data_IF_337989463680
#
_entry.id   IF_337989463680
#
_cell.length_a   1.000
_cell.length_b   1.000
_cell.length_c   1.000
_cell.angle_alpha   90.00
_cell.angle_beta   90.00
_cell.angle_gamma   90.00
#
_symmetry.space_group_name_H-M   'P 1'
#
loop_
_entity.id
_entity.type
_entity.pdbx_description
1 polymer ?
#
# COMPACT_ATOMS: atom_id res chain seq x y z
N UNK A 1 23.15 -12.57 27.13
CA UNK A 1 22.45 -11.35 27.51
C UNK A 1 21.95 -11.27 25.97
N UNK A 2 20.25 -11.17 26.33
CA UNK A 2 19.42 -10.88 24.86
C UNK A 2 19.79 -10.00 23.61
N UNK A 3 19.43 -10.46 23.00
CA UNK A 3 20.11 -10.50 21.28
C UNK A 3 18.65 -9.26 20.89
N UNK A 4 18.85 -7.74 20.20
CA UNK A 4 17.89 -6.92 19.87
C UNK A 4 16.90 -7.91 18.95
N UNK A 5 17.69 -9.03 18.01
CA UNK A 5 16.77 -9.85 17.37
C UNK A 5 15.89 -10.96 18.09
N UNK A 6 16.34 -11.74 19.40
CA UNK A 6 15.63 -12.26 20.26
C UNK A 6 14.89 -11.36 21.06
N UNK A 7 15.45 -10.11 21.09
CA UNK A 7 13.81 -9.01 22.10
C UNK A 7 13.02 -9.00 20.56
N UNK A 8 12.84 -8.84 19.59
CA UNK A 8 12.08 -8.56 18.56
C UNK A 8 11.14 -9.64 18.11
N UNK A 9 12.12 -10.95 18.55
CA UNK A 9 11.35 -12.03 18.09
C UNK A 9 10.19 -12.19 18.86
N UNK A 10 10.61 -11.99 20.39
CA UNK A 10 9.50 -12.77 21.75
C UNK A 10 8.44 -11.34 21.58
N UNK A 11 8.68 -10.22 21.07
CA UNK A 11 8.02 -9.09 21.22
C UNK A 11 7.26 -9.50 20.19
N UNK A 12 7.12 -10.02 19.02
CA UNK A 12 6.26 -10.55 17.65
C UNK A 12 5.07 -11.65 18.85
N UNK A 13 6.34 -12.65 19.22
CA UNK A 13 5.43 -13.48 19.67
C UNK A 13 4.25 -13.58 21.01
N UNK A 14 4.36 -12.46 21.77
CA UNK A 14 3.56 -11.50 22.18
C UNK A 14 2.66 -11.08 21.62
N UNK A 15 2.36 -9.81 20.52
CA UNK A 15 2.00 -9.55 19.95
C UNK A 15 0.84 -10.75 19.39
N UNK A 16 1.24 -11.59 18.82
CA UNK A 16 0.56 -12.76 18.03
C UNK A 16 -0.22 -13.46 19.06
N UNK A 17 0.03 -13.37 20.07
CA UNK A 17 -0.84 -13.85 21.00
C UNK A 17 -1.70 -13.33 21.92
N UNK A 18 -1.42 -11.77 21.59
CA UNK A 18 -2.54 -10.71 22.24
C UNK A 18 -4.25 -11.02 21.59
N UNK A 19 -5.07 -11.31 23.00
CA UNK A 19 -6.81 -11.26 22.61
C UNK A 19 -6.98 -9.68 22.13
N UNK A 20 -7.87 -10.06 20.70
CA UNK A 20 -8.36 -8.64 20.47
C UNK A 20 -9.72 -8.18 21.21
N UNK A 21 -9.59 -6.94 21.81
CA UNK A 21 -10.86 -6.61 22.73
C UNK A 21 -12.11 -6.88 21.89
N UNK A 22 -13.01 -7.33 22.46
CA UNK A 22 -14.41 -8.24 22.26
C UNK A 22 -14.89 -8.99 20.72
N UNK A 23 -13.39 -9.58 20.59
CA UNK A 23 -13.44 -10.62 19.41
C UNK A 23 -12.27 -11.71 19.92
N UNK A 24 -13.63 -13.17 20.06
CA UNK A 24 -12.42 -14.74 20.54
C UNK A 24 -11.69 -14.93 19.52
N UNK A 25 -10.72 -13.75 19.18
CA UNK A 25 -9.65 -14.10 18.66
C UNK A 25 -8.19 -13.81 18.70
N UNK A 26 -7.26 -13.97 18.52
CA UNK A 26 -5.51 -13.14 18.86
C UNK A 26 -5.43 -12.42 17.45
N UNK A 27 -4.52 -11.40 17.46
CA UNK A 27 -4.13 -10.32 16.29
C UNK A 27 -3.32 -11.50 15.68
N UNK A 28 -2.62 -12.63 16.06
CA UNK A 28 -1.92 -13.36 15.32
C UNK A 28 -2.86 -14.42 14.06
N UNK A 29 -4.04 -14.80 14.67
CA UNK A 29 -5.07 -15.64 13.72
C UNK A 29 -5.55 -14.15 13.07
N UNK A 30 -6.10 -13.04 13.43
CA UNK A 30 -6.30 -12.70 12.21
C UNK A 30 -5.40 -11.99 11.24
N UNK A 31 -3.84 -11.81 11.41
CA UNK A 31 -2.69 -11.49 10.55
C UNK A 31 -2.95 -12.39 9.43
N UNK A 32 -3.21 -14.20 10.16
CA UNK A 32 -2.80 -14.89 9.44
C UNK A 32 -4.10 -15.08 8.64
N UNK A 33 -5.17 -14.93 8.67
CA UNK A 33 -6.51 -14.93 8.02
C UNK A 33 -7.09 -13.77 6.77
N UNK A 34 -6.52 -12.70 7.44
CA UNK A 34 -6.23 -11.15 6.25
C UNK A 34 -5.15 -12.15 5.22
N UNK A 35 -3.99 -12.76 5.70
CA UNK A 35 -2.86 -13.09 4.75
C UNK A 35 -3.59 -14.10 3.62
N UNK A 36 -4.52 -14.69 3.53
CA UNK A 36 -5.36 -15.32 2.97
C UNK A 36 -6.50 -14.75 1.92
N UNK A 37 -7.05 -13.49 2.36
CA UNK A 37 -8.07 -12.94 1.48
C UNK A 37 -7.15 -12.37 0.44
N UNK A 38 -7.87 -12.44 -0.40
CA UNK A 38 -7.46 -11.58 -1.84
C UNK A 38 -8.65 -10.83 -2.11
N UNK A 39 -8.67 -9.55 -1.28
CA UNK A 39 -10.07 -8.18 -0.91
C UNK A 39 -10.30 -7.97 -2.38
N UNK A 40 -9.35 -8.00 -3.60
CA UNK A 40 -9.43 -7.26 -5.24
C UNK A 40 -9.60 -8.89 -5.57
N UNK A 41 -10.40 -9.37 -6.02
CA UNK A 41 -10.82 -10.39 -7.58
C UNK A 41 -10.12 -9.97 -8.85
N UNK A 42 -9.33 -9.01 -8.93
CA UNK A 42 -9.49 -8.27 -10.19
C UNK A 42 -8.89 -6.75 -10.24
N UNK A 43 -7.93 -6.73 -11.50
CA UNK A 43 -7.54 -5.46 -11.31
C UNK A 43 -7.81 -4.66 -11.12
N UNK A 44 -9.28 -4.09 -11.92
CA UNK A 44 -10.06 -3.25 -11.40
C UNK A 44 -9.89 -2.62 -10.13
N UNK A 45 -10.71 -4.20 -8.81
CA UNK A 45 -10.99 -4.16 -8.08
C UNK A 45 -9.49 -3.58 -7.18
N UNK A 46 -8.37 -3.58 -7.22
CA UNK A 46 -7.48 -3.23 -6.89
C UNK A 46 -7.07 -1.89 -6.77
N UNK A 47 -7.50 -0.91 -8.50
CA UNK A 47 -7.71 0.04 -7.73
C UNK A 47 -8.52 0.79 -6.89
N UNK A 48 -9.91 0.45 -7.07
CA UNK A 48 -10.96 0.98 -6.61
C UNK A 48 -10.65 0.89 -5.07
N UNK A 49 -10.64 -0.85 -4.47
CA UNK A 49 -9.89 -0.68 -3.04
C UNK A 49 -9.27 0.28 -2.57
N UNK A 50 -7.57 0.22 -3.54
CA UNK A 50 -6.79 1.44 -3.05
C UNK A 50 -7.40 2.87 -2.78
N UNK A 51 -8.25 3.07 -3.90
CA UNK A 51 -8.66 4.76 -3.91
C UNK A 51 -9.70 4.79 -2.87
N UNK A 52 -10.51 3.81 -2.74
CA UNK A 52 -11.38 3.90 -1.06
C UNK A 52 -10.87 3.78 0.45
N UNK A 53 -9.55 3.51 0.40
CA UNK A 53 -8.66 3.16 1.74
C UNK A 53 -8.48 4.17 2.33
N UNK A 54 -8.05 5.16 0.98
CA UNK A 54 -7.39 6.13 1.43
C UNK A 54 -8.19 7.72 2.18
N UNK A 55 -7.68 8.04 3.41
CA UNK A 55 -7.99 9.00 4.52
C UNK A 55 -9.43 8.98 4.68
N UNK A 56 -9.71 7.49 5.27
CA UNK A 56 -10.39 7.20 6.02
C UNK A 56 -10.39 5.73 6.67
N UNK A 57 -11.48 5.07 7.87
CA UNK A 57 -11.38 4.07 8.54
C UNK A 57 -12.04 3.10 7.76
N UNK A 58 -10.98 1.95 7.58
CA UNK A 58 -11.06 1.15 6.31
C UNK A 58 -12.81 0.25 6.75
N UNK A 59 -12.77 -0.40 7.82
CA UNK A 59 -13.81 -1.04 8.70
C UNK A 59 -15.53 -0.30 8.42
N UNK A 60 -15.47 1.08 9.22
CA UNK A 60 -16.71 1.42 9.41
C UNK A 60 -17.15 2.13 8.34
N UNK A 61 -16.17 2.64 6.90
CA UNK A 61 -16.28 3.19 5.65
C UNK A 61 -15.93 2.52 4.60
N UNK A 62 -14.81 2.41 4.56
CA UNK A 62 -13.64 1.86 3.27
C UNK A 62 -14.53 0.42 2.55
N UNK A 63 -14.38 -0.18 3.18
CA UNK A 63 -14.73 -1.74 3.02
C UNK A 63 -16.21 -2.03 2.68
N UNK A 64 -17.66 -1.30 3.83
CA UNK A 64 -18.84 -1.43 3.19
C UNK A 64 -18.74 -1.02 1.64
N UNK A 65 -18.52 -0.21 1.52
CA UNK A 65 -18.41 1.22 -0.16
C UNK A 65 -17.67 -0.07 -1.10
N UNK A 66 -16.23 -0.54 -0.48
CA UNK A 66 -16.08 -1.62 -1.34
C UNK A 66 -16.99 -3.01 -1.83
N UNK A 67 -17.41 -3.52 -0.86
CA UNK A 67 -18.40 -4.59 -1.43
C UNK A 67 -19.46 -4.06 -1.95
N UNK A 68 -20.14 -2.90 -1.87
CA UNK A 68 -21.22 -2.43 -2.71
C UNK A 68 -20.78 -2.22 -4.13
N UNK A 69 -19.85 -1.56 -4.14
CA UNK A 69 -18.91 -1.55 -5.81
C UNK A 69 -18.98 -3.11 -6.53
N UNK A 70 -18.02 -3.92 -5.75
CA UNK A 70 -17.83 -5.66 -6.05
C UNK A 70 -19.61 -6.40 -6.57
N UNK A 71 -20.76 -5.64 -5.48
CA UNK A 71 -21.83 -6.38 -5.57
C UNK A 71 -22.34 -5.80 -6.66
N UNK A 72 -22.05 -4.03 -7.47
CA UNK A 72 -22.93 -3.55 -8.39
C UNK A 72 -22.16 -3.87 -9.77
N UNK A 73 -20.98 -3.82 -9.63
CA UNK A 73 -20.23 -3.50 -10.88
C UNK A 73 -18.96 -4.27 -11.35
N UNK A 74 -19.17 -5.55 -10.67
CA UNK A 74 -18.53 -6.66 -10.53
C UNK A 74 -18.36 -7.01 -12.42
N UNK A 75 -19.02 -7.06 -13.38
CA UNK A 75 -18.89 -6.75 -14.83
C UNK A 75 -17.61 -6.12 -15.49
N UNK A 76 -17.58 -4.87 -14.92
CA UNK A 76 -16.36 -3.81 -14.78
C UNK A 76 -14.79 -4.27 -14.31
N UNK A 77 -14.78 -5.26 -15.28
CA UNK A 77 -13.09 -6.08 -14.81
C UNK A 77 -12.10 -5.96 -15.94
N UNK A 78 -12.18 -4.75 -16.51
CA UNK A 78 -10.45 -4.72 -17.45
C UNK A 78 -10.85 -2.76 -17.15
N UNK A 79 -9.60 -2.13 -17.15
CA UNK A 79 -9.11 -0.92 -17.25
C UNK A 79 -9.85 -0.59 -17.99
N UNK A 80 -10.04 -0.65 -19.26
CA UNK A 80 -10.91 -0.14 -20.45
C UNK A 80 -12.36 0.16 -20.14
N UNK A 81 -12.76 -0.98 -19.84
CA UNK A 81 -14.52 -1.02 -19.57
C UNK A 81 -14.33 0.42 -18.01
N UNK A 82 -13.47 0.28 -17.18
CA UNK A 82 -13.52 1.27 -15.94
C UNK A 82 -13.35 2.81 -16.74
N UNK A 83 -12.82 2.73 -17.66
CA UNK A 83 -12.14 4.35 -18.45
C UNK A 83 -13.52 4.58 -19.18
N UNK A 84 -13.86 3.62 -19.88
CA UNK A 84 -15.27 3.82 -20.31
C UNK A 84 -16.37 4.32 -19.55
N UNK A 85 -16.82 3.41 -18.41
CA UNK A 85 -17.66 3.93 -17.13
C UNK A 85 -17.53 5.36 -16.46
N UNK A 86 -16.07 5.62 -16.67
CA UNK A 86 -16.21 6.60 -15.82
C UNK A 86 -16.04 7.95 -17.21
N UNK A 87 -15.68 7.92 -18.41
CA UNK A 87 -16.00 8.84 -19.03
C UNK A 87 -17.88 8.99 -19.38
N UNK A 88 -18.84 8.09 -19.21
CA UNK A 88 -19.83 8.12 -19.50
C UNK A 88 -20.79 8.53 -18.35
N UNK A 89 -20.52 9.53 -17.36
CA UNK A 89 -20.92 10.11 -15.98
C UNK A 89 -20.38 11.26 -15.53
N UNK A 90 -21.26 12.45 -15.16
CA UNK A 90 -20.50 13.50 -14.58
C UNK A 90 -19.96 12.67 -12.74
N UNK A 91 -18.60 13.82 -12.75
CA UNK A 91 -17.74 13.04 -11.45
C UNK A 91 -18.54 13.27 -10.32
N UNK A 92 -19.39 14.33 -10.09
CA UNK A 92 -20.36 13.76 -9.18
C UNK A 92 -21.64 12.42 -9.80
N UNK A 93 -22.03 11.82 -10.25
CA UNK A 93 -22.82 11.01 -10.21
C UNK A 93 -21.79 9.75 -9.79
N UNK A 94 -20.61 9.54 -10.63
CA UNK A 94 -20.01 8.77 -10.58
C UNK A 94 -19.61 8.63 -8.77
N UNK A 95 -18.93 9.59 -8.11
CA UNK A 95 -18.97 9.18 -7.19
C UNK A 95 -19.58 8.96 -6.53
N UNK A 96 -21.15 9.28 -6.26
CA UNK A 96 -22.55 9.06 -5.43
C UNK A 96 -22.43 7.91 -6.32
N UNK A 97 -22.86 7.26 -7.23
CA UNK A 97 -23.12 5.68 -7.97
C UNK A 97 -22.30 4.80 -7.25
N UNK A 98 -20.76 4.95 -6.93
CA UNK A 98 -19.52 4.08 -7.49
C UNK A 98 -18.79 3.94 -5.78
N UNK A 99 -18.40 5.58 -5.15
CA UNK A 99 -17.67 5.61 -4.06
C UNK A 99 -19.09 6.02 -2.79
N UNK A 100 -20.27 5.87 -2.92
CA UNK A 100 -21.32 6.14 -1.90
C UNK A 100 -21.07 7.72 -1.26
N UNK A 101 -20.32 8.61 -2.26
CA UNK A 101 -20.17 9.78 -1.89
C UNK A 101 -20.76 10.78 -2.28
N UNK A 102 -21.84 11.43 -1.46
CA UNK A 102 -22.29 13.14 -1.77
C UNK A 102 -21.48 13.88 -1.43
N UNK A 103 -20.75 14.44 -2.72
CA UNK A 103 -19.98 15.77 -2.73
C UNK A 103 -20.35 16.65 -2.95
N UNK A 104 -20.81 17.78 -2.23
CA UNK A 104 -21.64 19.28 -2.29
C UNK A 104 -20.88 20.35 -2.47
N UNK A 105 -19.61 20.01 -1.87
CA UNK A 105 -18.71 21.06 -1.55
C UNK A 105 -17.27 20.31 -1.50
N UNK A 106 -16.12 21.16 -3.05
CA UNK A 106 -14.82 20.63 -2.69
C UNK A 106 -14.48 19.95 -4.22
N UNK A 107 -13.40 19.22 -4.17
CA UNK A 107 -13.22 18.69 -5.09
C UNK A 107 -13.21 17.56 -4.91
N UNK A 108 -13.11 16.70 -6.62
CA UNK A 108 -13.34 15.23 -7.02
C UNK A 108 -12.24 14.07 -6.49
N UNK A 109 -11.41 14.43 -5.63
CA UNK A 109 -10.17 14.26 -5.63
C UNK A 109 -10.09 12.96 -5.48
N UNK A 110 -10.62 11.93 -4.90
CA UNK A 110 -10.81 10.25 -5.30
C UNK A 110 -10.77 9.74 -6.68
N UNK A 111 -12.09 10.84 -7.18
CA UNK A 111 -12.25 10.72 -8.84
C UNK A 111 -11.23 11.04 -9.68
N UNK A 112 -10.52 12.29 -9.66
CA UNK A 112 -9.41 12.22 -10.62
C UNK A 112 -8.31 11.53 -10.26
N UNK A 113 -8.04 10.83 -9.01
CA UNK A 113 -6.77 10.26 -8.43
C UNK A 113 -7.22 8.32 -9.29
N UNK A 114 -8.57 8.54 -9.38
CA UNK A 114 -9.04 6.81 -9.85
C UNK A 114 -8.58 7.33 -11.62
N UNK A 115 -8.75 8.17 -12.12
CA UNK A 115 -8.82 8.47 -13.79
C UNK A 115 -7.35 8.66 -13.92
N UNK A 116 -6.66 9.54 -12.98
CA UNK A 116 -5.27 9.45 -13.14
C UNK A 116 -4.18 7.77 -13.07
N UNK A 117 -4.90 6.95 -12.01
CA UNK A 117 -4.27 5.66 -12.03
C UNK A 117 -5.04 5.04 -13.38
N UNK A 118 -6.03 4.97 -13.79
CA UNK A 118 -6.53 3.98 -14.69
C UNK A 118 -5.90 4.68 -16.07
N UNK A 119 -5.48 5.79 -16.66
CA UNK A 119 -4.64 6.39 -17.56
C UNK A 119 -3.31 5.96 -17.30
N UNK A 120 -2.35 6.13 -16.34
CA UNK A 120 -1.37 5.84 -15.82
C UNK A 120 -1.27 4.26 -16.01
N UNK A 121 -2.31 3.10 -15.52
CA UNK A 121 -2.20 1.85 -16.14
C UNK A 121 -2.16 1.48 -17.55
N UNK A 122 -3.20 2.41 -18.08
CA UNK A 122 -3.28 2.53 -19.39
C UNK A 122 -1.76 1.98 -20.47
N UNK A 123 -1.43 3.68 -20.15
CA UNK A 123 0.07 4.16 -20.76
C UNK A 123 1.04 3.08 -20.43
N UNK A 124 1.18 2.95 -18.90
CA UNK A 124 2.43 2.00 -18.82
C UNK A 124 2.01 0.63 -19.74
N UNK A 125 0.60 0.14 -20.06
CA UNK A 125 0.55 -0.99 -20.53
C UNK A 125 1.10 -1.13 -21.97
N UNK A 126 0.40 0.15 -22.27
CA UNK A 126 1.00 0.34 -23.98
C UNK A 126 2.42 0.88 -24.36
N UNK A 127 2.77 1.07 -23.15
CA UNK A 127 4.41 1.79 -23.46
C UNK A 127 5.50 0.46 -23.25
N UNK A 128 5.00 -0.46 -22.26
CA UNK A 128 5.68 -1.85 -22.23
C UNK A 128 5.07 -2.80 -23.05
N UNK A 129 4.44 -2.85 -24.21
CA UNK A 129 3.98 -3.24 -25.00
C UNK A 129 3.41 -5.10 -23.97
N UNK A 130 2.42 -4.74 -22.69
CA UNK A 130 1.69 -5.72 -22.26
C UNK A 130 0.77 -6.53 -22.85
N UNK A 131 0.23 -7.66 -22.67
CA UNK A 131 -1.18 -8.11 -23.05
C UNK A 131 -2.23 -8.16 -22.38
N UNK A 132 -2.34 -7.84 -21.04
CA UNK A 132 -3.39 -7.52 -20.28
C UNK A 132 -3.20 -6.64 -19.22
N UNK A 133 -3.86 -6.25 -19.19
CA UNK A 133 -3.85 -5.31 -17.42
C UNK A 133 -3.40 -6.01 -15.91
N UNK A 134 -3.47 -7.34 -16.24
CA UNK A 134 -3.13 -8.04 -15.36
C UNK A 134 -1.40 -8.01 -15.61
N UNK A 135 -0.44 -8.03 -16.62
CA UNK A 135 0.52 -8.29 -17.02
C UNK A 135 1.02 -6.94 -16.40
N UNK A 136 0.32 -5.80 -16.98
CA UNK A 136 1.04 -4.46 -16.53
C UNK A 136 0.73 -3.84 -15.40
N UNK A 137 0.28 -3.88 -14.65
CA UNK A 137 -0.09 -4.15 -12.81
C UNK A 137 0.78 -4.32 -12.17
N UNK A 138 1.10 -5.92 -12.74
CA UNK A 138 2.01 -7.13 -12.17
C UNK A 138 3.33 -6.41 -12.08
N UNK A 139 3.53 -6.35 -13.47
CA UNK A 139 5.27 -5.65 -14.15
C UNK A 139 5.16 -4.76 -13.35
N UNK A 140 3.81 -4.09 -13.26
CA UNK A 140 4.12 -2.23 -12.33
C UNK A 140 4.79 -2.81 -10.67
N UNK A 141 3.90 -3.33 -10.25
CA UNK A 141 3.99 -3.61 -9.04
C UNK A 141 5.07 -4.09 -8.62
N UNK A 142 5.90 -5.80 -9.24
CA UNK A 142 7.28 -5.88 -9.11
C UNK A 142 8.15 -4.75 -9.04
N UNK A 143 8.63 -3.84 -9.95
CA UNK A 143 9.34 -2.95 -10.27
C UNK A 143 9.37 -1.70 -9.90
N UNK A 144 8.53 -1.10 -9.35
CA UNK A 144 8.00 0.09 -8.90
C UNK A 144 9.22 0.56 -7.59
N UNK A 145 9.92 1.52 -7.83
CA UNK A 145 10.78 2.03 -7.32
C UNK A 145 10.50 2.97 -6.17
N UNK A 146 10.08 2.77 -4.96
CA UNK A 146 9.87 3.45 -3.34
C UNK A 146 10.67 4.17 -2.97
N UNK A 147 12.11 4.57 -4.18
CA UNK A 147 12.90 5.91 -3.46
C UNK A 147 13.26 6.65 -4.82
N UNK A 148 11.94 6.59 -5.73
CA UNK A 148 12.05 7.63 -7.02
C UNK A 148 10.68 7.63 -6.97
N UNK A 149 9.78 7.89 -6.33
CA UNK A 149 8.23 7.81 -6.40
C UNK A 149 7.98 9.17 -7.60
N UNK A 150 8.08 10.15 -7.47
CA UNK A 150 8.44 11.28 -8.32
C UNK A 150 8.63 10.57 -9.85
N UNK A 151 9.64 9.82 -9.96
CA UNK A 151 9.56 9.34 -11.31
C UNK A 151 9.10 8.40 -11.84
N UNK A 152 8.12 7.60 -10.65
CA UNK A 152 7.42 6.83 -10.69
C UNK A 152 6.12 6.57 -11.73
N UNK A 153 5.26 5.70 -12.58
CA UNK A 153 4.37 6.48 -13.44
C UNK A 153 2.88 6.38 -12.27
N UNK A 154 2.83 5.90 -11.34
CA UNK A 154 1.65 5.69 -10.59
C UNK A 154 2.39 6.38 -9.33
N UNK A 155 3.12 6.25 -8.54
CA UNK A 155 3.96 7.01 -7.52
C UNK A 155 4.00 8.77 -7.75
N UNK A 156 3.92 9.23 -9.08
CA UNK A 156 4.55 10.64 -8.92
C UNK A 156 2.39 11.32 -9.13
N UNK A 157 1.80 10.80 -9.49
CA UNK A 157 0.46 11.05 -9.65
C UNK A 157 0.24 11.90 -8.38
N UNK A 158 -0.84 13.22 -8.90
CA UNK A 158 -1.80 13.53 -7.47
C UNK A 158 -2.07 12.74 -6.11
N UNK A 159 -2.22 12.86 -4.95
CA UNK A 159 -2.70 12.21 -3.89
C UNK A 159 -1.95 10.80 -3.64
N UNK A 160 -1.18 10.50 -4.78
CA UNK A 160 -0.53 9.44 -4.49
C UNK A 160 0.90 9.34 -3.93
N UNK A 161 1.03 8.82 -2.88
CA UNK A 161 1.96 8.49 -1.65
C UNK A 161 2.42 7.34 -1.43
N UNK A 162 3.62 6.86 -1.00
CA UNK A 162 4.18 5.62 -0.72
C UNK A 162 3.15 4.68 0.47
N UNK A 163 2.74 5.31 0.99
CA UNK A 163 1.70 4.63 1.66
C UNK A 163 0.38 3.67 0.63
N UNK A 164 0.04 4.58 -0.08
CA UNK A 164 -0.92 4.79 -1.08
C UNK A 164 -0.35 3.23 -2.57
N UNK A 165 0.84 3.60 -3.00
CA UNK A 165 1.43 2.70 -3.57
C UNK A 165 1.74 1.18 -3.12
N UNK A 166 2.30 0.90 -1.62
CA UNK A 166 1.95 0.00 -1.29
C UNK A 166 1.04 -0.26 -0.78
N UNK A 167 -0.49 0.20 -0.57
CA UNK A 167 -1.22 -0.43 -0.51
C UNK A 167 -2.18 -1.39 -1.67
N UNK A 168 -1.87 -0.47 -3.10
CA UNK A 168 -1.79 -1.18 -4.39
C UNK A 168 -1.42 -2.24 -5.07
N UNK A 169 0.07 -2.10 -4.32
CA UNK A 169 0.83 -3.83 -4.09
C UNK A 169 0.36 -4.94 -3.72
N UNK A 170 0.40 -4.48 -2.47
CA UNK A 170 -0.56 -6.15 -1.39
C UNK A 170 -1.86 -6.04 -1.86
N UNK A 171 -2.98 -4.95 -2.66
CA UNK A 171 -4.48 -5.48 -3.53
C UNK A 171 -3.72 -6.23 -4.89
N UNK A 172 -2.29 -6.17 -4.94
CA UNK A 172 -1.98 -7.21 -6.12
C UNK A 172 -1.36 -8.33 -5.80
N UNK A 173 -1.24 -8.65 -4.69
CA UNK A 173 -0.32 -9.72 -4.36
C UNK A 173 0.53 -9.97 -3.81
N UNK A 174 1.32 -8.22 -3.83
CA UNK A 174 2.66 -8.16 -3.70
C UNK A 174 3.12 -8.43 -1.74
N UNK A 175 3.80 -9.12 -0.89
CA UNK A 175 4.22 -9.57 -0.34
C UNK A 175 5.06 -8.37 0.51
N UNK A 176 4.53 -7.26 0.81
CA UNK A 176 5.37 -5.71 1.31
C UNK A 176 4.33 -5.50 2.21
N UNK A 177 4.82 -4.22 2.91
CA UNK A 177 4.07 -3.01 4.01
C UNK A 177 3.57 -2.10 3.65
N UNK A 178 2.71 -1.51 3.92
CA UNK A 178 2.16 -0.10 3.93
C UNK A 178 2.85 0.28 5.37
N UNK A 179 3.41 2.16 4.79
CA UNK A 179 4.06 2.11 6.45
C UNK A 179 2.68 3.50 6.87
N UNK A 180 1.88 2.70 7.61
CA UNK A 180 0.51 3.91 7.59
C UNK A 180 0.89 3.92 9.24
N UNK A 181 0.30 4.13 9.83
CA UNK A 181 0.27 4.81 11.38
C UNK A 181 -0.05 3.59 12.22
N UNK A 182 -0.41 2.83 11.96
CA UNK A 182 -0.28 1.42 12.69
C UNK A 182 0.51 0.72 12.94
N UNK A 183 1.33 0.62 11.71
CA UNK A 183 2.81 -0.16 11.81
C UNK A 183 3.91 0.60 12.38
N UNK A 184 3.81 2.25 11.86
CA UNK A 184 4.71 3.03 12.21
C UNK A 184 4.42 2.81 13.73
N UNK A 185 3.56 3.49 14.38
CA UNK A 185 3.40 2.99 15.60
C UNK A 185 4.03 1.77 16.31
N UNK A 186 3.53 0.26 15.64
CA UNK A 186 4.20 -1.04 16.39
C UNK A 186 5.82 -0.93 16.12
N UNK A 187 6.26 -0.09 15.01
CA UNK A 187 7.63 -0.67 15.12
C UNK A 187 8.25 0.53 16.10
N UNK A 188 7.41 1.71 16.48
CA UNK A 188 8.46 2.40 17.38
C UNK A 188 7.91 1.36 18.94
N UNK A 189 7.05 0.83 19.39
CA UNK A 189 7.09 -0.01 20.45
C UNK A 189 7.59 -1.03 20.34
N UNK A 190 8.28 -1.57 19.78
CA UNK A 190 9.24 -2.69 19.26
C UNK A 190 10.59 -2.39 19.58
N UNK A 191 10.56 -0.99 19.45
CA UNK A 191 11.79 -0.41 19.25
C UNK A 191 12.78 -0.46 17.56
N UNK A 192 12.21 0.03 17.10
CA UNK A 192 12.32 0.14 15.71
C UNK A 192 11.88 1.76 15.55
N UNK A 193 11.85 2.68 15.98
CA UNK A 193 10.92 3.98 15.89
C UNK A 193 12.50 5.17 15.41
N UNK A 194 13.46 4.94 15.59
CA UNK A 194 14.52 5.52 14.91
C UNK A 194 15.79 5.02 14.35
N UNK A 195 16.60 5.64 13.89
CA UNK A 195 17.51 5.59 12.98
C UNK A 195 18.86 4.72 13.89
N UNK A 196 18.78 5.31 14.89
CA UNK A 196 20.07 4.63 15.76
C UNK A 196 19.57 3.22 16.37
N UNK A 197 18.50 2.39 16.09
CA UNK A 197 17.56 1.78 16.52
C UNK A 197 17.56 0.82 15.75
N UNK A 198 17.55 1.28 14.74
CA UNK A 198 17.89 0.44 13.56
C UNK A 198 18.87 0.32 13.14
N UNK A 199 20.60 1.20 13.36
CA UNK A 199 21.69 0.55 13.42
C UNK A 199 21.85 -0.50 14.03
N UNK A 200 21.14 -0.19 15.97
CA UNK A 200 21.67 -1.37 16.36
C UNK A 200 21.05 -2.60 15.92
N UNK A 201 20.16 -2.86 15.48
CA UNK A 201 19.68 -3.85 14.89
C UNK A 201 20.60 -4.74 13.45
N UNK A 202 20.96 -3.62 12.32
CA UNK A 202 21.85 -3.94 11.64
C UNK A 202 23.35 -4.26 12.21
N UNK A 203 23.70 -3.50 13.47
CA UNK A 203 25.05 -4.45 13.72
C UNK A 203 25.00 -5.40 14.72
N UNK A 204 23.61 -6.18 14.98
CA UNK A 204 23.79 -6.95 15.53
C UNK A 204 23.50 -8.18 14.15
N UNK A 205 22.57 -7.82 12.97
CA UNK A 205 22.55 -8.95 11.66
C UNK A 205 23.62 -8.96 11.11
N UNK A 206 24.48 -8.07 10.97
CA UNK A 206 26.01 -8.52 9.95
C UNK A 206 26.90 -8.57 11.46
N UNK A 207 27.25 -8.59 12.42
CA UNK A 207 28.36 -8.09 13.27
C UNK A 207 28.80 -7.74 13.20
N UNK A 208 29.01 -6.35 12.58
CA UNK A 208 29.48 -5.25 12.47
C UNK A 208 29.43 -4.05 14.06
N UNK A 209 30.55 -3.21 14.37
CA UNK A 209 29.88 -2.50 15.46
C UNK A 209 28.93 -1.51 15.12
N UNK A 210 28.36 -0.83 16.05
CA UNK A 210 27.54 0.27 15.54
C UNK A 210 28.45 1.30 15.04
N UNK A 211 29.21 1.97 15.71
CA UNK A 211 30.67 2.69 15.22
C UNK A 211 31.11 2.77 13.88
N UNK A 212 31.18 1.31 13.40
CA UNK A 212 31.80 0.73 12.36
C UNK A 212 30.78 1.12 10.64
N UNK A 213 29.31 0.73 11.50
CA UNK A 213 28.40 0.86 10.66
C UNK A 213 28.50 2.49 10.55
N UNK A 214 28.09 3.52 11.46
CA UNK A 214 27.87 5.04 11.50
C UNK A 214 29.53 5.31 9.96
N UNK A 215 30.71 5.02 10.27
CA UNK A 215 31.98 5.49 9.51
C UNK A 215 31.75 4.83 7.89
N UNK A 216 30.68 3.43 7.97
CA UNK A 216 30.49 2.91 6.90
C UNK A 216 29.49 3.80 5.80
N UNK A 217 28.54 4.30 6.60
CA UNK A 217 27.34 5.16 6.04
C UNK A 217 27.81 6.14 5.59
N UNK A 218 28.47 6.72 6.57
CA UNK A 218 29.13 8.45 6.22
C UNK A 218 29.99 8.33 5.27
N UNK A 219 30.61 7.58 5.23
CA UNK A 219 31.53 7.33 3.96
C UNK A 219 31.39 7.13 2.42
N UNK A 220 30.13 6.03 2.78
CA UNK A 220 29.41 6.09 1.29
C UNK A 220 28.65 6.81 1.08
N UNK A 221 27.85 7.94 1.91
CA UNK A 221 26.91 8.46 1.63
C UNK A 221 27.51 10.00 1.44
N UNK A 222 28.84 10.07 1.51
CA UNK A 222 29.30 11.45 0.80
C UNK A 222 30.32 11.10 -1.08
N UNK A 223 30.62 9.63 -0.94
CA UNK A 223 30.74 9.02 -1.93
C UNK A 223 29.87 8.96 -3.10
N UNK A 224 28.67 8.34 -2.85
CA UNK A 224 27.74 8.05 -3.63
C UNK A 224 26.73 8.89 -3.96
N UNK A 225 26.66 9.86 -4.08
CA UNK A 225 26.38 11.18 -4.42
C UNK A 225 27.04 11.42 -5.65
N UNK A 226 27.94 11.21 -6.02
CA UNK A 226 28.72 11.83 -6.93
C UNK A 226 28.74 11.22 -8.24
N UNK A 227 27.45 10.67 -8.62
CA UNK A 227 27.39 9.66 -9.66
C UNK A 227 25.97 9.37 -10.20
#
# INVERSE_FOLDING_TARGET
MDTKVDFLKRKIEEMEKQVVFDKNTTVGEIARNSFQENWASNHVEAIINTVLAMRQKWEETGEPRFEEYQRKFKHIDTLYKLDHFIKDKSEADFCKEVFGLNITKGNYWRYNMLCDMVNAFIEYQNKKELSSDKDAMMDWARNCNLSKLENDPIGRLNNVGIATVQNLRICLGIDTVKPDVHIISALKEIGLGNEVEICELISELTGHKCIELDQIFWNWGINSKKN
#
